data_IF_589511953010
#
_entry.id   IF_589511953010
#
_cell.length_a   1.000
_cell.length_b   1.000
_cell.length_c   1.000
_cell.angle_alpha   90.00
_cell.angle_beta   90.00
_cell.angle_gamma   90.00
#
_symmetry.space_group_name_H-M   'P 1'
#
loop_
_entity.id
_entity.type
_entity.pdbx_description
1 polymer ?
#
# COMPACT_ATOMS: atom_id res chain seq x y z
N UNK A 1 6.09 -12.16 -2.27
CA UNK A 1 6.33 -11.01 -3.55
C UNK A 1 5.48 -9.70 -2.70
N UNK A 2 6.34 -8.77 -2.30
CA UNK A 2 5.45 -7.67 -1.34
C UNK A 2 4.84 -6.78 -2.86
N UNK A 3 3.27 -6.55 -2.69
CA UNK A 3 2.38 -5.61 -3.29
C UNK A 3 2.38 -4.36 -2.96
N UNK A 4 2.14 -3.44 -3.45
CA UNK A 4 2.43 -1.66 -3.69
C UNK A 4 0.96 -0.98 -4.31
N UNK A 5 0.21 -0.39 -3.42
CA UNK A 5 -1.11 -0.03 -3.75
C UNK A 5 -0.62 1.69 -3.97
N UNK A 6 -0.58 2.52 -4.57
CA UNK A 6 -0.31 3.64 -4.47
C UNK A 6 -1.90 4.78 -4.49
N UNK A 7 -1.77 5.22 -3.18
CA UNK A 7 -2.85 6.57 -3.38
C UNK A 7 -2.20 7.88 -3.50
N UNK A 8 -2.58 8.61 -4.53
CA UNK A 8 -1.99 9.73 -5.35
C UNK A 8 -3.50 10.95 -5.07
N UNK A 9 -2.72 11.85 -5.09
CA UNK A 9 -3.64 13.52 -5.17
C UNK A 9 -3.65 13.66 -6.71
N UNK A 10 -4.30 13.63 -8.04
CA UNK A 10 -4.68 13.87 -9.24
C UNK A 10 -5.05 15.68 -8.65
N UNK A 11 -4.05 16.19 -9.84
CA UNK A 11 -3.96 17.22 -10.48
C UNK A 11 -5.11 17.64 -11.26
N UNK A 12 -5.95 17.13 -11.85
CA UNK A 12 -7.00 16.90 -12.98
C UNK A 12 -8.74 16.24 -12.26
N UNK A 13 -8.74 16.02 -10.93
CA UNK A 13 -9.65 15.87 -9.98
C UNK A 13 -10.20 14.08 -10.63
N UNK A 14 -9.55 13.51 -11.49
CA UNK A 14 -10.11 12.23 -11.88
C UNK A 14 -8.45 11.31 -11.61
N UNK A 15 -8.98 9.84 -11.26
CA UNK A 15 -7.65 8.99 -11.60
C UNK A 15 -7.28 8.98 -13.26
N UNK A 16 -5.42 9.45 -13.13
CA UNK A 16 -5.10 8.88 -14.03
C UNK A 16 -4.02 8.28 -13.88
N UNK A 17 -3.46 7.51 -14.80
CA UNK A 17 -2.94 6.30 -14.35
C UNK A 17 -1.04 7.22 -14.72
N UNK A 18 -0.66 8.04 -15.49
CA UNK A 18 -0.07 8.60 -16.14
C UNK A 18 0.62 9.62 -14.69
N UNK A 19 -0.74 10.56 -14.23
CA UNK A 19 0.25 11.23 -13.30
C UNK A 19 0.28 9.99 -11.82
N UNK A 20 0.00 8.78 -11.85
CA UNK A 20 0.42 8.34 -10.44
C UNK A 20 1.98 7.47 -10.73
N UNK A 21 2.11 7.23 -12.04
CA UNK A 21 3.31 6.36 -12.72
C UNK A 21 4.54 7.70 -12.44
N UNK A 22 4.12 9.02 -12.73
CA UNK A 22 4.93 10.25 -12.78
C UNK A 22 5.19 10.42 -11.28
N UNK A 23 4.14 10.43 -10.17
CA UNK A 23 4.33 10.55 -8.73
C UNK A 23 5.27 9.27 -8.44
N UNK A 24 4.71 8.02 -8.92
CA UNK A 24 5.90 7.24 -8.12
C UNK A 24 7.20 6.94 -8.53
N UNK A 25 7.66 7.09 -9.79
CA UNK A 25 8.70 7.56 -9.83
C UNK A 25 9.41 8.43 -9.54
N UNK A 26 8.71 9.89 -9.63
CA UNK A 26 9.75 10.83 -8.87
C UNK A 26 9.35 11.21 -7.41
N UNK A 27 9.03 10.12 -6.94
CA UNK A 27 8.67 10.50 -5.34
C UNK A 27 9.62 11.29 -4.43
N UNK A 28 11.07 10.85 -4.72
CA UNK A 28 11.81 12.20 -3.89
C UNK A 28 12.03 13.22 -4.40
N UNK A 29 12.42 13.55 -5.53
CA UNK A 29 11.92 14.94 -6.19
C UNK A 29 11.21 15.43 -5.87
N UNK A 30 9.35 14.78 -5.97
CA UNK A 30 8.21 15.69 -5.61
C UNK A 30 8.53 16.30 -4.11
N UNK A 31 8.87 14.94 -3.22
CA UNK A 31 9.21 15.38 -1.77
C UNK A 31 9.38 16.88 -1.55
N UNK A 32 10.57 17.11 -2.09
CA UNK A 32 11.32 18.07 -2.16
C UNK A 32 10.19 19.55 -2.71
N UNK A 33 9.79 19.14 -3.47
CA UNK A 33 9.17 20.64 -4.18
C UNK A 33 7.25 20.55 -3.51
N UNK A 34 7.06 19.49 -3.05
CA UNK A 34 5.90 19.85 -2.60
C UNK A 34 5.30 20.33 -1.50
N UNK A 35 4.40 21.26 -1.10
CA UNK A 35 3.87 21.67 -0.14
C UNK A 35 3.87 20.72 0.79
N UNK A 36 4.33 21.11 2.22
CA UNK A 36 4.18 20.38 3.11
C UNK A 36 2.87 20.02 4.20
N UNK A 37 2.29 19.32 4.31
CA UNK A 37 0.61 19.06 4.79
C UNK A 37 0.87 17.86 5.44
N UNK A 38 1.42 18.37 6.96
CA UNK A 38 1.42 17.32 7.84
C UNK A 38 0.25 17.32 8.73
N UNK A 39 -1.29 18.21 8.42
CA UNK A 39 -2.00 18.42 9.04
C UNK A 39 -2.77 17.27 8.21
N UNK A 40 -2.24 16.91 7.15
CA UNK A 40 -3.59 15.69 6.17
C UNK A 40 -3.01 14.37 6.66
N UNK A 41 -1.11 14.38 6.91
CA UNK A 41 -0.72 13.14 7.18
C UNK A 41 -1.48 12.92 7.96
N UNK A 42 -1.95 13.65 9.62
CA UNK A 42 -2.51 13.20 10.86
C UNK A 42 -3.93 12.87 10.46
N UNK A 43 -4.80 13.37 9.43
CA UNK A 43 -5.79 13.26 9.50
C UNK A 43 -6.28 12.04 8.71
N UNK A 44 -5.56 11.65 7.70
CA UNK A 44 -5.20 10.45 7.38
C UNK A 44 -5.36 9.09 8.16
N UNK A 45 -3.71 9.57 9.33
CA UNK A 45 -3.46 8.56 10.50
C UNK A 45 -4.66 8.12 11.19
N UNK A 46 -5.22 9.09 11.42
CA UNK A 46 -6.25 9.37 12.77
C UNK A 46 -7.45 8.35 11.79
N UNK A 47 -7.72 8.37 10.87
CA UNK A 47 -8.63 8.02 9.94
C UNK A 47 -8.94 6.25 10.00
N UNK A 48 -7.67 6.24 9.56
CA UNK A 48 -6.78 4.89 9.31
C UNK A 48 -6.95 4.23 10.81
N UNK A 49 -6.65 4.50 11.93
CA UNK A 49 -6.77 4.21 13.52
C UNK A 49 -7.73 4.14 13.62
N UNK A 50 -8.60 4.81 13.12
CA UNK A 50 -10.29 4.54 13.64
C UNK A 50 -10.74 3.04 12.81
N UNK A 51 -10.40 2.97 12.15
CA UNK A 51 -10.66 1.89 11.31
C UNK A 51 -10.31 0.49 11.52
N UNK A 52 -8.82 0.42 12.54
CA UNK A 52 -7.69 -0.94 12.36
C UNK A 52 -6.89 -0.18 13.85
N UNK A 53 -7.63 0.69 15.08
CA UNK A 53 -6.75 0.71 16.34
C UNK A 53 -5.51 -0.15 16.47
N UNK A 54 -5.41 -1.65 16.10
CA UNK A 54 -4.53 -2.15 16.38
C UNK A 54 -2.69 -1.59 15.36
N UNK A 55 -3.18 -0.85 14.71
CA UNK A 55 -2.06 -0.26 13.73
C UNK A 55 -1.24 0.59 14.66
N UNK A 56 0.24 0.52 14.74
CA UNK A 56 1.20 1.02 14.95
C UNK A 56 1.74 2.10 14.27
N UNK A 57 2.07 2.95 14.81
CA UNK A 57 2.55 3.99 13.89
C UNK A 57 3.63 4.29 14.15
N UNK A 58 4.70 4.56 13.64
CA UNK A 58 6.39 4.04 13.59
C UNK A 58 7.38 5.51 13.97
N UNK A 59 7.94 5.83 14.36
CA UNK A 59 8.39 7.27 15.26
C UNK A 59 9.61 7.29 14.47
N UNK A 60 9.90 8.15 13.72
CA UNK A 60 11.88 8.26 13.18
C UNK A 60 12.19 8.70 14.20
N UNK A 61 13.34 8.85 14.20
CA UNK A 61 14.27 9.13 14.89
C UNK A 61 15.14 10.02 13.77
N UNK A 62 14.83 11.03 13.35
CA UNK A 62 16.32 11.59 11.85
C UNK A 62 17.49 11.16 12.80
N UNK A 63 17.53 12.20 13.96
CA UNK A 63 18.73 12.24 14.49
C UNK A 63 19.70 10.62 14.30
N UNK A 64 19.23 9.46 14.48
CA UNK A 64 19.77 8.28 14.51
C UNK A 64 19.57 7.48 12.82
N UNK A 65 18.75 8.06 12.15
CA UNK A 65 18.85 8.02 10.79
C UNK A 65 19.62 8.67 9.87
N UNK A 66 20.58 9.92 10.64
CA UNK A 66 21.30 11.02 9.89
C UNK A 66 22.27 10.05 9.93
N UNK A 67 22.67 9.27 11.60
CA UNK A 67 23.94 8.52 11.70
C UNK A 67 23.94 7.26 10.72
N UNK A 68 23.49 6.65 10.71
CA UNK A 68 22.65 5.46 10.27
C UNK A 68 23.25 5.74 8.70
N UNK A 69 22.18 6.49 8.01
CA UNK A 69 22.62 6.66 6.25
C UNK A 69 23.64 7.92 6.22
N UNK A 70 24.82 7.99 6.95
CA UNK A 70 25.55 9.28 6.94
C UNK A 70 25.03 10.48 6.06
N UNK A 71 24.29 10.79 6.45
CA UNK A 71 22.81 12.18 6.14
C UNK A 71 23.36 12.57 6.96
N UNK A 72 22.94 14.24 6.79
CA UNK A 72 23.06 16.01 7.55
C UNK A 72 21.19 15.46 8.54
N UNK A 73 21.67 15.49 9.56
CA UNK A 73 19.97 15.91 10.71
C UNK A 73 18.71 16.47 9.60
N UNK A 74 19.04 17.54 8.75
CA UNK A 74 18.86 18.33 8.01
C UNK A 74 18.09 17.48 6.75
N UNK A 75 18.76 17.09 6.58
CA UNK A 75 18.60 15.71 5.20
C UNK A 75 17.99 14.32 5.35
N UNK A 76 18.09 14.05 6.60
CA UNK A 76 17.38 13.23 7.51
C UNK A 76 15.87 13.38 7.61
N UNK A 77 15.63 14.59 8.38
CA UNK A 77 14.45 14.93 8.84
C UNK A 77 13.58 15.88 7.21
N UNK A 78 14.29 15.70 6.53
CA UNK A 78 13.12 15.97 5.03
C UNK A 78 12.85 14.65 4.38
N UNK A 79 13.98 13.70 4.35
CA UNK A 79 14.16 12.25 3.49
C UNK A 79 12.68 11.17 4.13
N UNK A 80 12.74 11.53 5.58
CA UNK A 80 11.94 11.10 6.55
C UNK A 80 10.39 11.77 6.59
N UNK A 81 10.14 12.94 5.80
CA UNK A 81 9.20 13.90 6.73
C UNK A 81 7.86 12.57 6.03
N UNK A 82 7.55 11.79 6.32
CA UNK A 82 6.43 11.04 6.82
C UNK A 82 6.10 9.84 7.30
N UNK A 83 4.97 9.62 7.80
CA UNK A 83 4.69 8.98 9.14
C UNK A 83 4.59 7.42 8.15
N UNK A 84 5.20 6.20 9.32
CA UNK A 84 4.99 4.90 8.95
C UNK A 84 3.86 4.55 9.79
N UNK A 85 3.04 3.48 9.25
CA UNK A 85 2.43 2.63 9.93
C UNK A 85 1.96 1.57 9.67
N UNK A 86 2.01 0.59 10.85
CA UNK A 86 2.11 -0.85 10.55
C UNK A 86 0.71 -2.01 10.88
N UNK A 87 0.92 -2.69 10.43
CA UNK A 87 -0.48 -3.51 11.33
C UNK A 87 0.80 -4.70 12.00
N UNK A 88 -0.36 -5.10 13.46
CA UNK A 88 0.45 -5.53 14.56
C UNK A 88 1.36 -7.16 14.26
N UNK A 89 1.74 -7.19 14.80
CA UNK A 89 2.40 -9.13 14.71
C UNK A 89 1.04 -9.81 15.03
N UNK A 90 1.35 -10.67 13.94
CA UNK A 90 0.16 -12.28 13.73
C UNK A 90 -0.72 -11.52 12.84
N UNK A 91 -0.77 -10.50 12.20
CA UNK A 91 -1.66 -10.52 11.07
C UNK A 91 -0.98 -10.28 10.08
N UNK A 92 -2.52 -9.79 9.05
CA UNK A 92 -1.21 -9.89 7.54
C UNK A 92 -0.33 -8.43 7.83
N UNK A 93 0.97 -8.87 7.16
CA UNK A 93 1.82 -7.57 7.18
C UNK A 93 1.40 -6.62 5.91
N UNK A 94 0.91 -5.42 7.10
CA UNK A 94 0.88 -4.62 5.61
C UNK A 94 1.54 -2.96 6.26
N UNK A 95 1.97 -2.47 5.65
CA UNK A 95 2.84 -1.48 6.13
C UNK A 95 2.26 -0.14 5.30
N UNK A 96 1.45 1.05 5.98
CA UNK A 96 1.74 2.23 5.63
C UNK A 96 2.50 3.36 5.60
N UNK A 97 2.80 3.98 4.35
CA UNK A 97 3.40 5.10 4.36
C UNK A 97 2.67 6.44 3.84
N UNK A 98 2.83 7.66 4.49
CA UNK A 98 1.69 8.34 4.74
C UNK A 98 2.86 9.63 4.31
N UNK A 99 3.08 9.97 2.71
CA UNK A 99 3.65 11.44 2.73
C UNK A 99 2.93 12.41 2.29
N UNK A 100 3.56 13.51 2.12
CA UNK A 100 2.58 15.03 1.85
C UNK A 100 1.40 15.21 0.92
N UNK A 101 1.92 14.16 -0.38
CA UNK A 101 1.38 14.01 -1.89
C UNK A 101 1.08 12.51 -2.01
N UNK A 102 1.42 11.40 -1.62
CA UNK A 102 1.40 10.08 -1.67
C UNK A 102 1.30 9.48 -0.32
N UNK A 103 0.66 8.26 -0.81
CA UNK A 103 0.36 6.65 0.80
C UNK A 103 0.55 5.81 -0.22
N UNK A 104 1.57 5.45 0.45
CA UNK A 104 1.99 3.97 -0.17
C UNK A 104 1.07 2.79 0.76
N UNK A 105 0.98 2.17 0.21
CA UNK A 105 0.39 0.78 0.89
C UNK A 105 0.94 -0.73 0.57
N UNK A 106 1.61 -1.42 1.43
CA UNK A 106 2.85 -1.99 1.19
C UNK A 106 2.04 -3.34 1.69
N UNK A 107 2.17 -5.03 1.13
CA UNK A 107 1.16 -5.68 1.72
C UNK A 107 2.63 -6.87 1.72
N UNK A 108 3.31 -7.47 2.05
CA UNK A 108 4.71 -7.68 2.40
C UNK A 108 4.00 -9.35 2.18
N UNK A 109 3.30 -9.84 2.50
CA UNK A 109 2.89 -11.45 1.91
C UNK A 109 1.44 -11.61 2.01
N UNK A 110 0.51 -11.95 1.20
CA UNK A 110 -0.68 -11.93 0.83
C UNK A 110 -1.12 -12.59 2.18
N UNK A 111 -2.90 -13.12 2.53
CA UNK A 111 -3.04 -13.80 3.67
C UNK A 111 -3.30 -15.26 2.76
N UNK A 112 -2.96 -16.82 3.38
CA UNK A 112 -2.92 -17.74 2.92
C UNK A 112 -4.54 -18.39 3.05
N UNK A 113 -5.10 -17.70 4.15
CA UNK A 113 -6.30 -18.10 4.75
C UNK A 113 -6.83 -16.85 5.66
N UNK A 114 -8.40 -16.72 5.14
CA UNK A 114 -9.41 -15.11 5.52
C UNK A 114 -8.84 -14.24 4.74
N UNK A 115 -8.46 -14.08 3.31
CA UNK A 115 -9.00 -13.22 2.34
C UNK A 115 -9.90 -12.35 2.54
N UNK A 116 -11.14 -12.52 2.78
CA UNK A 116 -11.99 -11.70 2.50
C UNK A 116 -11.95 -10.38 4.09
N UNK A 117 -11.25 -10.64 4.90
CA UNK A 117 -11.53 -9.69 6.16
C UNK A 117 -10.04 -8.70 5.69
N UNK A 118 -9.11 -9.17 5.48
CA UNK A 118 -8.07 -7.93 4.85
C UNK A 118 -8.49 -7.28 3.53
N UNK A 119 -9.11 -8.01 2.84
CA UNK A 119 -9.66 -6.99 1.88
C UNK A 119 -10.62 -6.03 2.19
N UNK A 120 -10.72 -6.36 3.05
CA UNK A 120 -12.43 -5.76 3.63
C UNK A 120 -11.57 -4.09 4.46
N UNK A 121 -10.76 -4.75 5.08
CA UNK A 121 -10.03 -3.68 5.79
C UNK A 121 -9.07 -2.77 4.72
N UNK A 122 -8.17 -3.70 3.48
CA UNK A 122 -7.58 -3.05 2.61
C UNK A 122 -8.50 -1.90 1.90
N UNK A 123 -9.53 -2.56 1.36
CA UNK A 123 -11.20 -0.77 0.67
C UNK A 123 -10.92 -0.24 2.05
N UNK A 124 -11.57 -0.53 2.94
CA UNK A 124 -11.82 0.69 3.78
C UNK A 124 -10.73 1.63 4.43
N UNK A 125 -9.50 1.39 4.11
CA UNK A 125 -8.00 2.29 4.43
C UNK A 125 -8.11 2.79 3.15
N UNK A 126 -8.44 2.22 2.06
CA UNK A 126 -8.05 3.34 0.49
C UNK A 126 -9.50 4.00 0.24
N UNK A 127 -10.88 3.89 0.99
CA UNK A 127 -12.03 4.80 0.76
C UNK A 127 -11.87 5.91 2.22
N UNK A 128 -10.88 5.18 3.09
CA UNK A 128 -10.93 6.71 4.10
C UNK A 128 -9.97 7.33 3.84
N UNK A 129 -8.75 7.19 2.75
CA UNK A 129 -7.52 8.15 2.44
C UNK A 129 -8.71 9.00 1.53
N UNK A 130 -9.72 8.49 0.77
CA UNK A 130 -10.72 9.07 -0.65
C UNK A 130 -10.88 10.12 0.04
N UNK A 131 -11.87 9.80 1.03
CA UNK A 131 -12.63 10.00 2.13
C UNK A 131 -11.89 12.04 2.47
N UNK A 132 -11.08 11.37 3.36
CA UNK A 132 -10.02 12.51 4.01
C UNK A 132 -8.89 13.25 3.32
N UNK A 133 -8.97 12.90 2.11
CA UNK A 133 -7.25 13.59 1.29
C UNK A 133 -7.77 13.62 -0.20
N UNK A 134 -9.59 13.02 -0.44
CA UNK A 134 -9.79 13.09 -1.55
C UNK A 134 -8.33 11.97 -2.89
N UNK A 135 -7.58 11.45 -2.16
CA UNK A 135 -7.16 10.89 -3.15
C UNK A 135 -7.19 9.70 -3.76
N UNK A 136 -6.54 9.27 -5.17
CA UNK A 136 -7.19 8.21 -6.14
C UNK A 136 -6.63 7.15 -5.59
N UNK A 137 -6.45 5.87 -6.59
CA UNK A 137 -5.87 4.60 -6.07
C UNK A 137 -5.37 4.28 -7.33
N UNK A 138 -3.67 3.64 -7.39
CA UNK A 138 -2.94 3.40 -8.53
C UNK A 138 -2.59 1.81 -8.23
N UNK A 139 -2.87 1.17 -8.99
CA UNK A 139 -3.05 -0.57 -8.73
C UNK A 139 -1.59 -1.08 -9.65
N UNK A 140 0.08 -0.97 -9.61
CA UNK A 140 0.91 -1.30 -10.04
C UNK A 140 0.55 -2.47 -11.17
N UNK A 141 0.04 -3.80 -10.15
CA UNK A 141 0.00 -4.80 -10.58
C UNK A 141 -1.10 -5.13 -11.56
N UNK A 142 -2.20 -4.68 -11.02
CA UNK A 142 -4.03 -4.33 -12.55
C UNK A 142 -3.77 -3.60 -13.65
N UNK A 143 -2.16 -2.47 -13.23
CA UNK A 143 -2.19 -1.54 -14.20
C UNK A 143 -3.23 -0.48 -14.15
N UNK A 144 -3.73 -0.46 -13.14
CA UNK A 144 -4.93 0.69 -13.01
C UNK A 144 -4.69 1.53 -12.14
N UNK A 145 -5.54 3.15 -12.77
CA UNK A 145 -5.97 4.10 -11.64
C UNK A 145 -7.01 4.14 -11.58
N UNK A 146 -7.96 4.65 -10.76
CA UNK A 146 -9.09 4.59 -9.96
C UNK A 146 -9.66 4.98 -9.20
N UNK A 147 -11.00 5.25 -8.67
CA UNK A 147 -11.60 6.43 -7.46
C UNK A 147 -12.37 5.26 -6.70
N UNK A 148 -11.74 5.17 -5.37
CA UNK A 148 -12.68 3.94 -4.48
C UNK A 148 -13.54 4.16 -3.95
N UNK A 149 -14.05 5.49 -4.47
CA UNK A 149 -15.70 6.07 -3.86
C UNK A 149 -16.84 4.97 -4.78
N UNK A 150 -16.37 4.74 -6.21
CA UNK A 150 -16.93 4.96 -6.99
C UNK A 150 -17.35 3.25 -7.15
N UNK A 151 -15.86 2.40 -6.70
CA UNK A 151 -15.46 0.74 -7.15
C UNK A 151 -15.41 0.19 -5.08
N UNK A 152 -16.94 -0.39 -4.98
CA UNK A 152 -17.38 -1.34 -4.23
C UNK A 152 -15.95 -2.62 -4.37
N UNK A 153 -15.23 -1.93 -3.56
CA UNK A 153 -13.62 -3.27 -3.66
C UNK A 153 -13.71 -4.64 -4.66
N UNK A 154 -14.88 -4.39 -5.17
CA UNK A 154 -14.55 -5.61 -7.05
C UNK A 154 -13.18 -5.64 -7.39
N UNK A 155 -12.71 -4.98 -7.97
CA UNK A 155 -11.05 -4.25 -8.34
C UNK A 155 -10.39 -5.69 -7.37
N UNK A 156 -10.53 -5.61 -6.22
CA UNK A 156 -9.40 -6.59 -4.86
C UNK A 156 -9.86 -7.47 -5.35
N UNK A 157 -10.98 -8.16 -5.74
CA UNK A 157 -11.38 -9.38 -6.20
C UNK A 157 -10.54 -10.68 -7.17
N UNK A 158 -10.14 -9.21 -7.87
CA UNK A 158 -9.03 -9.94 -8.65
C UNK A 158 -7.83 -10.64 -8.07
N UNK A 159 -7.88 -10.04 -6.85
CA UNK A 159 -6.61 -10.60 -6.40
C UNK A 159 -6.77 -12.28 -5.63
N UNK A 160 -7.90 -12.34 -5.36
CA UNK A 160 -8.46 -13.39 -4.79
C UNK A 160 -8.73 -14.47 -6.01
N UNK A 161 -9.20 -14.44 -7.25
CA UNK A 161 -8.98 -15.09 -8.27
C UNK A 161 -7.69 -15.87 -8.51
N UNK A 162 -6.71 -14.47 -8.85
CA UNK A 162 -5.56 -15.11 -9.38
C UNK A 162 -4.99 -16.18 -8.51
N UNK A 163 -5.02 -16.15 -7.00
CA UNK A 163 -4.22 -16.75 -6.26
C UNK A 163 -5.18 -18.20 -6.34
N UNK A 164 -6.47 -18.56 -6.53
CA UNK A 164 -7.27 -19.92 -6.70
C UNK A 164 -6.69 -20.59 -7.67
N UNK A 165 -6.47 -19.93 -9.19
CA UNK A 165 -5.95 -20.33 -10.35
C UNK A 165 -4.03 -21.00 -10.06
N UNK A 166 -3.74 -20.04 -9.21
CA UNK A 166 -2.28 -20.78 -8.82
C UNK A 166 -2.15 -21.79 -8.10
N UNK A 167 -3.11 -22.11 -6.90
CA UNK A 167 -3.36 -23.10 -5.81
C UNK A 167 -3.93 -24.58 -6.61
N UNK A 168 -5.02 -24.11 -7.81
CA UNK A 168 -5.53 -25.22 -8.57
C UNK A 168 -3.93 -25.98 -9.48
N UNK A 169 -3.53 -25.10 -9.78
CA UNK A 169 -2.24 -24.83 -10.71
C UNK A 169 -1.37 -26.52 -10.03
N UNK A 170 -0.64 -26.01 -8.63
CA UNK A 170 0.07 -27.08 -7.89
C UNK A 170 -0.99 -28.25 -7.44
N UNK A 171 -1.78 -28.19 -7.04
CA UNK A 171 -2.58 -29.05 -7.10
C UNK A 171 -2.78 -30.52 -7.81
N UNK A 172 -2.86 -29.82 -9.46
CA UNK A 172 -3.30 -30.86 -10.20
C UNK A 172 -1.38 -31.52 -10.74
N UNK A 173 -0.69 -31.23 -10.65
CA UNK A 173 1.19 -31.37 -10.80
C UNK A 173 1.58 -32.03 -9.81
N UNK A 174 0.94 -32.25 -8.43
CA UNK A 174 1.01 -33.38 -7.90
C UNK A 174 0.11 -34.93 -8.10
N UNK A 175 -0.54 -35.06 -9.25
CA UNK A 175 -0.51 -35.86 -9.93
C UNK A 175 0.16 -36.77 -11.09
N UNK A 176 1.70 -36.16 -11.34
CA UNK A 176 2.69 -36.63 -11.88
C UNK A 176 2.45 -38.19 -11.80
N UNK A 177 1.77 -38.84 -12.69
CA UNK A 177 2.27 -40.36 -12.86
C UNK A 177 3.44 -40.61 -11.70
N UNK A 178 3.34 -41.92 -11.48
CA UNK A 178 3.93 -42.74 -10.42
C UNK A 178 5.22 -42.99 -11.16
N UNK A 179 6.48 -42.75 -11.00
CA UNK A 179 7.72 -43.22 -12.11
C UNK A 179 8.01 -44.86 -12.38
N UNK A 180 7.11 -45.61 -11.05
CA UNK A 180 7.08 -46.65 -11.12
C UNK A 180 5.92 -47.64 -11.93
N UNK A 181 5.38 -46.65 -12.87
CA UNK A 181 4.60 -47.18 -13.69
C UNK A 181 4.86 -47.72 -15.68
N UNK A 182 6.11 -47.76 -15.78
CA UNK A 182 6.97 -47.40 -16.76
C UNK A 182 7.71 -48.92 -16.76
N UNK A 183 7.29 -49.98 -16.45
CA UNK A 183 7.58 -51.52 -16.90
C UNK A 183 6.30 -52.30 -16.86
#
# INVERSE_FOLDING_TARGET
MSHSIFCYQSKIGRPLKEEALFLVKNQLEILGNCEKNVAMQHKIVSAISEIHPGMVVVPFNHAVLALVQELSPEEAAYLYDHIDMYSPEGETPVQLSVLHHLVTITIESWPLKKSDQFFIYLGKFIKAIRETAGYFVYDPQLDVAFDPSQDNYRRLMHYIAEEEHIHQGIIREKHAKPWYKFW
#
